data_IF_489635752330
#
_entry.id   IF_489635752330
#
_cell.length_a   1.000
_cell.length_b   1.000
_cell.length_c   1.000
_cell.angle_alpha   90.00
_cell.angle_beta   90.00
_cell.angle_gamma   90.00
#
_symmetry.space_group_name_H-M   'P 1'
#
loop_
_entity.id
_entity.type
_entity.pdbx_description
1 polymer ?
#
# COMPACT_ATOMS: atom_id res chain seq x y z
N UNK A 1 -1.71 10.98 27.90
CA UNK A 1 -1.52 10.72 26.45
C UNK A 1 -0.55 10.05 25.99
N UNK A 2 -0.21 9.12 25.73
CA UNK A 2 1.18 8.31 25.08
C UNK A 2 1.88 9.46 23.99
N UNK A 3 2.85 9.27 23.93
CA UNK A 3 3.50 10.06 22.49
C UNK A 3 3.29 8.70 21.56
N UNK A 4 3.26 9.42 20.00
CA UNK A 4 3.98 8.09 19.75
C UNK A 4 5.59 7.75 19.58
N UNK A 5 5.87 6.56 19.60
CA UNK A 5 7.45 6.44 18.99
C UNK A 5 7.99 6.52 17.95
N UNK A 6 8.15 7.92 17.14
CA UNK A 6 8.20 8.15 16.04
C UNK A 6 9.68 6.60 15.55
N UNK A 7 10.45 6.17 16.51
CA UNK A 7 11.62 5.72 16.26
C UNK A 7 11.11 4.09 15.69
N UNK A 8 9.87 3.68 16.34
CA UNK A 8 9.39 2.44 16.41
C UNK A 8 8.13 2.88 14.86
N UNK A 9 7.88 3.71 14.85
CA UNK A 9 6.92 3.82 13.63
C UNK A 9 8.12 3.73 12.26
N UNK A 10 9.15 4.49 12.27
CA UNK A 10 9.81 4.33 11.67
C UNK A 10 10.71 2.73 11.01
N UNK A 11 10.93 1.86 12.11
CA UNK A 11 11.33 0.36 12.42
C UNK A 11 10.14 -0.21 11.69
N UNK A 12 9.05 -0.33 11.95
CA UNK A 12 8.00 -1.18 11.53
C UNK A 12 7.29 -0.57 10.13
N UNK A 13 7.44 0.48 9.98
CA UNK A 13 6.96 1.34 8.60
C UNK A 13 7.82 1.11 7.35
N UNK A 14 9.38 0.95 7.72
CA UNK A 14 10.78 0.40 6.76
C UNK A 14 9.98 -1.25 6.18
N UNK A 15 10.06 -2.30 7.59
CA UNK A 15 9.75 -2.99 7.04
C UNK A 15 8.64 -3.53 6.76
N UNK A 16 7.04 -2.91 7.28
CA UNK A 16 5.84 -2.73 6.28
C UNK A 16 6.29 -2.15 4.74
N UNK A 17 7.01 -1.67 4.17
CA UNK A 17 7.74 -0.59 3.04
C UNK A 17 8.19 -1.66 2.34
N UNK A 18 8.81 -2.80 3.16
CA UNK A 18 9.67 -3.71 2.21
C UNK A 18 8.56 -4.93 1.83
N UNK A 19 7.81 -4.93 2.44
CA UNK A 19 6.54 -6.41 2.46
C UNK A 19 5.71 -5.75 1.23
N UNK A 20 5.50 -4.24 0.97
CA UNK A 20 4.50 -3.75 -0.16
C UNK A 20 5.07 -3.55 -1.20
N UNK A 21 6.80 -3.12 -1.19
CA UNK A 21 6.97 -3.30 -2.36
C UNK A 21 7.52 -4.65 -3.07
N UNK A 22 7.59 -5.68 -1.97
CA UNK A 22 7.66 -7.16 -2.34
C UNK A 22 6.80 -7.90 -2.80
N UNK A 23 5.30 -7.18 -2.40
CA UNK A 23 3.88 -7.62 -3.08
C UNK A 23 3.31 -6.88 -4.44
N UNK A 24 4.08 -5.13 -4.70
CA UNK A 24 4.02 -4.62 -5.53
C UNK A 24 4.91 -5.55 -6.79
N UNK A 25 6.08 -5.78 -6.77
CA UNK A 25 6.71 -6.20 -7.77
C UNK A 25 6.11 -7.41 -8.27
N UNK A 26 5.38 -8.29 -7.59
CA UNK A 26 4.73 -9.49 -7.73
C UNK A 26 3.68 -8.93 -8.77
N UNK A 27 2.89 -8.01 -8.37
CA UNK A 27 1.63 -7.67 -9.09
C UNK A 27 2.02 -7.08 -9.97
N UNK A 28 2.86 -5.86 -10.44
CA UNK A 28 2.52 -5.08 -11.58
C UNK A 28 4.06 -5.62 -12.16
N UNK A 29 4.92 -6.32 -11.81
CA UNK A 29 6.23 -7.02 -12.01
C UNK A 29 5.71 -8.10 -12.94
N UNK A 30 4.73 -9.12 -12.54
CA UNK A 30 4.66 -10.27 -13.11
C UNK A 30 2.90 -10.81 -13.27
N UNK A 31 2.31 -10.01 -12.35
CA UNK A 31 0.90 -10.63 -12.96
C UNK A 31 -0.22 -9.24 -14.15
N UNK A 32 0.85 -8.04 -13.76
CA UNK A 32 0.15 -7.13 -14.74
C UNK A 32 1.13 -6.47 -15.71
N UNK A 33 2.28 -7.02 -15.79
CA UNK A 33 3.71 -7.16 -16.51
C UNK A 33 3.12 -6.56 -17.99
N UNK A 34 2.36 -7.55 -18.56
CA UNK A 34 1.61 -7.03 -19.98
C UNK A 34 0.70 -6.31 -20.14
N UNK A 35 -0.25 -6.20 -19.11
CA UNK A 35 -1.37 -4.97 -18.89
C UNK A 35 -0.98 -3.14 -19.21
N UNK A 36 0.03 -3.77 -18.24
CA UNK A 36 1.05 -2.02 -18.28
C UNK A 36 1.41 -1.82 -19.03
N UNK A 37 2.18 -2.14 -20.32
CA UNK A 37 2.20 -1.81 -21.63
C UNK A 37 1.17 -1.37 -22.39
N UNK A 38 -0.14 -2.50 -23.15
CA UNK A 38 -1.06 -2.08 -23.55
C UNK A 38 -2.29 -0.69 -22.92
N UNK A 39 -2.18 -0.63 -21.57
CA UNK A 39 -2.68 0.74 -21.22
C UNK A 39 -1.82 1.90 -21.29
N UNK A 40 -0.31 1.99 -21.67
CA UNK A 40 -0.16 3.17 -21.57
C UNK A 40 0.63 3.29 -23.03
N UNK A 41 0.22 2.45 -24.24
CA UNK A 41 -0.57 2.18 -25.13
C UNK A 41 -1.95 3.25 -26.01
N UNK A 42 -2.65 2.73 -24.93
CA UNK A 42 -4.47 3.58 -25.55
C UNK A 42 -4.06 4.56 -24.69
N UNK A 43 -3.26 4.99 -24.06
CA UNK A 43 -3.60 6.55 -23.64
C UNK A 43 -2.15 7.27 -24.46
N UNK A 44 -1.93 6.72 -25.37
CA UNK A 44 -0.46 7.31 -26.13
C UNK A 44 0.83 8.10 -25.14
N UNK A 45 1.34 7.12 -24.56
CA UNK A 45 2.57 7.54 -23.13
C UNK A 45 3.22 6.18 -23.52
N UNK A 46 4.29 6.53 -23.28
CA UNK A 46 5.85 6.01 -23.18
C UNK A 46 5.29 4.85 -22.16
N UNK A 47 6.31 3.36 -22.51
CA UNK A 47 6.03 2.64 -21.10
C UNK A 47 6.84 3.00 -19.67
N UNK A 48 6.67 2.29 -18.78
CA UNK A 48 7.12 2.57 -17.37
C UNK A 48 8.24 2.65 -17.49
N UNK A 49 9.47 3.41 -17.08
CA UNK A 49 10.70 3.19 -17.27
C UNK A 49 11.66 2.70 -15.88
N UNK A 50 13.01 2.88 -15.62
CA UNK A 50 13.88 2.83 -14.25
C UNK A 50 13.21 3.71 -13.10
N UNK A 51 13.15 5.28 -14.01
CA UNK A 51 12.80 6.35 -12.63
C UNK A 51 11.29 6.02 -12.26
N UNK A 52 10.15 5.24 -12.91
CA UNK A 52 8.85 5.81 -12.55
C UNK A 52 8.78 4.49 -11.27
N UNK A 53 9.20 3.50 -11.39
CA UNK A 53 9.55 2.41 -10.79
C UNK A 53 10.32 2.50 -9.30
N UNK A 54 11.19 3.54 -9.31
CA UNK A 54 11.90 3.90 -8.47
C UNK A 54 11.15 5.08 -7.57
N UNK A 55 10.10 5.96 -8.24
CA UNK A 55 8.79 6.62 -7.56
C UNK A 55 8.06 5.53 -6.98
N UNK A 56 7.88 5.00 -7.02
CA UNK A 56 6.71 3.65 -6.90
C UNK A 56 7.21 2.90 -5.63
N UNK A 57 8.72 2.39 -5.59
CA UNK A 57 9.00 1.89 -4.42
C UNK A 57 9.17 3.11 -3.73
N UNK A 58 9.33 4.05 -3.51
CA UNK A 58 9.36 5.45 -2.58
C UNK A 58 8.51 5.32 -2.36
N UNK A 59 7.06 5.27 -2.78
CA UNK A 59 5.70 5.07 -2.46
C UNK A 59 5.19 4.07 -1.60
N UNK A 60 5.65 2.61 -1.96
CA UNK A 60 5.43 1.77 -0.82
C UNK A 60 6.29 1.66 0.37
N UNK A 61 7.14 2.56 0.40
CA UNK A 61 7.81 2.65 1.64
C UNK A 61 7.04 3.97 2.48
N UNK A 62 6.87 4.96 1.65
CA UNK A 62 6.13 5.88 2.42
C UNK A 62 4.44 5.16 2.77
N UNK A 63 3.82 3.96 2.55
CA UNK A 63 2.54 3.60 2.48
C UNK A 63 2.87 2.86 4.02
N UNK A 64 3.86 1.96 4.10
CA UNK A 64 4.25 1.33 5.28
C UNK A 64 4.56 2.18 6.27
N UNK A 65 4.97 3.57 6.19
CA UNK A 65 5.29 4.42 7.15
C UNK A 65 3.85 5.05 7.53
N UNK A 66 2.90 4.97 6.95
CA UNK A 66 1.45 5.83 6.88
C UNK A 66 0.77 4.50 7.32
N UNK A 67 0.50 3.56 7.13
CA UNK A 67 0.12 2.03 7.67
C UNK A 67 0.23 1.86 9.25
N UNK A 68 1.67 2.19 9.41
CA UNK A 68 2.33 1.61 11.15
C UNK A 68 2.03 3.08 11.80
N UNK A 69 2.34 3.95 11.30
CA UNK A 69 1.71 5.46 12.27
C UNK A 69 0.42 5.14 12.31
N UNK A 70 -0.47 5.17 11.29
CA UNK A 70 -2.05 4.74 11.62
C UNK A 70 -2.12 3.91 12.31
N UNK A 71 -1.85 2.76 12.56
CA UNK A 71 -1.47 1.96 14.37
C UNK A 71 -1.31 2.89 15.05
N UNK A 72 0.09 3.41 15.04
CA UNK A 72 0.08 3.73 16.35
C UNK A 72 -0.97 5.46 17.10
N UNK A 73 -1.33 6.15 15.98
CA UNK A 73 -2.05 6.78 16.22
C UNK A 73 -3.52 5.98 17.02
N UNK A 74 -4.00 5.52 16.61
CA UNK A 74 -5.00 4.91 16.67
C UNK A 74 -5.76 3.60 17.82
N UNK A 75 -4.05 3.38 18.22
CA UNK A 75 -3.85 2.56 19.17
C UNK A 75 -4.23 3.08 20.73
N UNK A 76 -4.02 3.99 21.42
CA UNK A 76 -4.63 4.31 22.62
C UNK A 76 -6.16 4.56 22.57
N UNK A 77 -6.69 4.44 21.56
CA UNK A 77 -7.91 4.21 21.82
C UNK A 77 -8.87 2.79 21.69
N UNK A 78 -8.36 2.03 20.45
CA UNK A 78 -8.82 0.84 20.42
C UNK A 78 -7.94 -0.31 21.05
N UNK A 79 -7.06 0.03 21.59
CA UNK A 79 -6.08 -0.62 22.00
C UNK A 79 -4.98 -1.41 21.24
N UNK A 80 -3.84 -2.01 21.78
CA UNK A 80 -2.90 -2.80 21.21
C UNK A 80 -3.19 -4.09 20.90
N UNK A 81 -3.05 -4.86 19.49
CA UNK A 81 -3.13 -5.81 19.17
C UNK A 81 -2.94 -5.86 17.37
N UNK A 82 -3.83 -7.20 16.56
CA UNK A 82 -3.87 -7.67 15.83
C UNK A 82 -5.35 -6.46 15.04
N UNK A 83 -6.16 -6.79 16.43
CA UNK A 83 -7.41 -5.89 15.34
C UNK A 83 -7.52 -4.87 15.62
N UNK A 84 -6.46 -3.77 15.51
CA UNK A 84 -6.18 -2.45 15.75
C UNK A 84 -5.30 -2.29 14.69
N UNK A 85 -4.42 -3.22 14.58
CA UNK A 85 -3.77 -3.05 12.97
C UNK A 85 -4.56 -3.32 11.41
N UNK A 86 -5.17 -4.75 11.73
CA UNK A 86 -6.43 -4.28 10.92
C UNK A 86 -7.29 -3.21 10.52
N UNK A 87 -7.86 -2.06 11.65
CA UNK A 87 -8.46 -1.08 11.71
C UNK A 87 -7.68 -0.34 10.32
N UNK A 88 -5.78 0.16 11.27
CA UNK A 88 -5.44 0.76 10.52
C UNK A 88 -5.06 0.48 8.96
N UNK A 89 -5.02 -0.95 8.33
CA UNK A 89 -4.72 -1.82 7.41
C UNK A 89 -5.89 -1.19 6.62
N UNK A 90 -7.27 -1.39 7.22
CA UNK A 90 -8.53 -1.26 6.44
C UNK A 90 -8.53 0.41 6.00
N UNK A 91 -8.24 0.86 7.03
CA UNK A 91 -8.20 2.77 6.75
C UNK A 91 -7.81 2.61 5.50
N UNK A 92 -6.07 2.47 5.44
CA UNK A 92 -4.95 2.63 4.85
C UNK A 92 -5.42 2.15 2.78
N UNK A 93 -6.02 1.20 3.06
CA UNK A 93 -6.47 -0.05 1.62
C UNK A 93 -7.76 1.06 1.49
N UNK A 94 -8.69 1.36 2.02
CA UNK A 94 -9.56 2.24 1.33
C UNK A 94 -9.24 3.86 0.55
N UNK A 95 -8.68 4.26 1.63
CA UNK A 95 -8.14 5.67 1.17
C UNK A 95 -6.35 5.39 -0.15
N UNK A 96 -5.81 4.66 0.26
CA UNK A 96 -4.72 4.43 -0.56
C UNK A 96 -5.11 3.30 -2.06
N UNK A 97 -5.77 2.36 -1.94
CA UNK A 97 -5.88 1.62 -2.92
C UNK A 97 -7.39 1.29 -3.67
N UNK A 98 -8.40 1.88 -3.04
CA UNK A 98 -9.92 1.45 -3.28
C UNK A 98 -9.91 3.20 -3.91
N UNK A 99 -9.99 4.38 -3.67
CA UNK A 99 -9.94 5.26 -4.09
C UNK A 99 -9.48 5.68 -5.19
N UNK A 100 -7.76 5.38 -4.79
CA UNK A 100 -6.79 5.76 -6.15
C UNK A 100 -7.22 4.53 -6.97
N UNK A 101 -7.49 3.49 -7.22
CA UNK A 101 -7.65 2.78 -8.76
C UNK A 101 -9.16 2.67 -9.10
N UNK A 102 -10.13 3.45 -8.12
CA UNK A 102 -11.35 3.65 -8.72
C UNK A 102 -12.08 4.40 -9.66
N UNK A 103 -11.19 5.44 -9.22
CA UNK A 103 -11.19 7.05 -10.02
C UNK A 103 -10.48 6.25 -11.56
N UNK A 104 -8.95 6.25 -11.33
CA UNK A 104 -9.68 6.00 -13.50
C UNK A 104 -10.15 4.83 -14.09
N UNK A 105 -10.65 4.13 -13.35
CA UNK A 105 -11.53 2.98 -13.51
C UNK A 105 -13.12 3.64 -14.19
N UNK A 106 -13.47 4.39 -13.17
CA UNK A 106 -14.72 4.78 -13.39
C UNK A 106 -14.63 6.47 -14.79
N UNK A 107 -13.52 6.63 -14.94
CA UNK A 107 -12.83 7.29 -15.93
C UNK A 107 -12.65 6.28 -17.43
N UNK A 108 -12.68 5.38 -17.64
CA UNK A 108 -12.77 4.46 -18.87
C UNK A 108 -11.41 4.17 -18.93
N UNK A 109 -10.31 4.37 -17.93
CA UNK A 109 -8.78 4.50 -18.30
C UNK A 109 -8.46 3.03 -17.91
N UNK A 110 -8.70 2.98 -16.58
CA UNK A 110 -8.33 0.93 -16.19
C UNK A 110 -9.58 -0.04 -16.84
N UNK A 111 -8.85 -1.26 -17.34
CA UNK A 111 -10.13 -2.26 -17.29
C UNK A 111 -10.45 -2.56 -15.86
N UNK A 112 -11.38 -2.72 -15.72
CA UNK A 112 -12.04 -3.52 -14.34
C UNK A 112 -11.29 -4.47 -13.79
N UNK A 113 -10.74 -5.13 -14.86
CA UNK A 113 -10.31 -6.56 -14.56
C UNK A 113 -8.56 -6.24 -13.86
N UNK A 114 -8.46 -5.44 -14.64
CA UNK A 114 -7.05 -4.66 -13.64
C UNK A 114 -7.18 -3.49 -11.91
N UNK A 115 -8.14 -3.07 -12.44
CA UNK A 115 -8.46 -2.31 -10.97
C UNK A 115 -8.91 -3.48 -10.11
N UNK A 116 -10.11 -4.25 -10.30
CA UNK A 116 -9.59 -5.34 -9.28
C UNK A 116 -8.90 -6.38 -8.49
N UNK A 117 -8.01 -6.38 -9.55
CA UNK A 117 -6.22 -6.83 -9.29
C UNK A 117 -6.17 -6.00 -8.51
N UNK A 118 -5.28 -5.05 -8.65
CA UNK A 118 -5.10 -3.74 -8.06
C UNK A 118 -5.33 -3.64 -6.20
N UNK A 119 -7.41 -3.44 -6.31
CA UNK A 119 -7.80 -3.73 -5.23
C UNK A 119 -7.52 -4.73 -4.70
N UNK A 120 -8.21 -6.09 -5.02
CA UNK A 120 -7.88 -7.21 -4.12
C UNK A 120 -6.23 -7.39 -3.93
N UNK A 121 -5.99 -7.42 -4.42
CA UNK A 121 -3.96 -7.96 -3.94
C UNK A 121 -3.46 -6.39 -2.62
N UNK A 122 -3.80 -5.82 -3.44
CA UNK A 122 -3.37 -4.29 -2.38
C UNK A 122 -4.28 -4.57 -1.43
N UNK A 123 -5.31 -5.88 -0.69
CA UNK A 123 -5.74 -5.48 0.82
C UNK A 123 -5.28 -6.50 1.13
N UNK A 124 -4.71 -7.65 0.41
CA UNK A 124 -3.81 -8.59 1.37
C UNK A 124 -2.01 -8.27 1.41
N UNK A 125 -1.75 -7.16 0.52
CA UNK A 125 -0.27 -6.80 0.78
C UNK A 125 -0.61 -5.67 2.01
N UNK A 126 -1.38 -4.99 2.33
CA UNK A 126 -1.52 -3.91 3.23
C UNK A 126 -1.29 -4.41 4.51
N UNK A 127 -2.92 -5.29 4.72
CA UNK A 127 -2.98 -6.02 5.53
C UNK A 127 -1.75 -6.92 6.41
N UNK A 128 -0.83 -7.51 5.27
CA UNK A 128 -0.09 -8.14 5.71
C UNK A 128 1.46 -7.20 6.11
N UNK A 129 1.62 -6.30 5.67
CA UNK A 129 2.40 -5.42 5.81
C UNK A 129 1.81 -4.39 7.53
N UNK A 130 0.93 -4.47 7.72
CA UNK A 130 0.56 -3.62 8.49
C UNK A 130 0.56 -4.37 9.78
N UNK A 131 0.24 -5.27 9.94
CA UNK A 131 0.11 -6.51 10.86
C UNK A 131 2.15 -7.10 11.71
N UNK A 132 2.32 -6.84 10.20
CA UNK A 132 3.93 -7.22 10.49
C UNK A 132 4.40 -5.95 11.06
N UNK A 133 4.55 -4.81 10.53
CA UNK A 133 4.74 -2.93 11.38
C UNK A 133 4.45 -3.08 12.21
N UNK A 134 3.06 -3.50 12.52
CA UNK A 134 2.42 -2.89 14.00
C UNK A 134 2.90 -3.69 15.07
N UNK A 135 3.37 -5.10 14.93
CA UNK A 135 3.94 -6.00 15.82
C UNK A 135 5.59 -5.19 16.20
N UNK A 136 6.02 -5.18 15.51
CA UNK A 136 7.43 -3.78 15.53
C UNK A 136 7.28 -2.78 16.35
N UNK A 137 6.04 -2.47 16.33
CA UNK A 137 6.13 -1.09 17.24
C UNK A 137 5.05 -1.53 18.53
N UNK A 138 6.17 -0.70 19.56
CA UNK A 138 6.09 -0.99 21.02
C UNK A 138 6.11 0.69 21.34
N UNK A 139 5.03 1.21 22.24
CA UNK A 139 5.70 2.48 23.00
C UNK A 139 6.83 2.04 24.01
#
# INVERSE_FOLDING_TARGET
MGNINLGRVVLGGVVAGIIVNAFEFVLNGVLLAKQWPDLMASINRPVLGVREIVYFNIFGFAMGLVAVWTYAAIRPRFGAGPRTALYAALLTWVTGYVFVNITPAIMGVYPMSMTAMLIGVGLAEIVVATLVGAWLYKE
#
